data_IF_319847202472
#
_entry.id   IF_319847202472
#
_cell.length_a   1.000
_cell.length_b   1.000
_cell.length_c   1.000
_cell.angle_alpha   90.00
_cell.angle_beta   90.00
_cell.angle_gamma   90.00
#
_symmetry.space_group_name_H-M   'P 1'
#
loop_
_entity.id
_entity.type
_entity.pdbx_description
1 polymer ?
#
# COMPACT_ATOMS: atom_id res chain seq x y z
N UNK A 1 -4.79 39.29 70.15
CA UNK A 1 -4.17 39.93 69.19
C UNK A 1 -3.53 39.51 68.66
N UNK A 2 -3.19 38.90 67.53
CA UNK A 2 -1.61 37.58 66.94
C UNK A 2 -1.13 39.14 66.58
N UNK A 3 0.04 39.15 66.97
CA UNK A 3 1.31 40.09 66.47
C UNK A 3 2.06 39.67 65.31
N UNK A 4 1.98 40.01 64.01
CA UNK A 4 2.24 39.63 62.57
C UNK A 4 3.43 40.31 62.82
N UNK A 5 4.73 40.04 62.94
CA UNK A 5 6.06 40.52 63.23
C UNK A 5 6.44 40.58 61.61
N UNK A 6 7.11 42.42 61.66
CA UNK A 6 7.73 42.50 60.37
C UNK A 6 8.38 41.62 59.81
N UNK A 7 8.89 40.02 60.18
CA UNK A 7 9.40 39.33 59.91
C UNK A 7 8.77 38.13 58.91
N UNK A 8 7.20 38.12 59.39
CA UNK A 8 6.33 37.11 58.61
C UNK A 8 5.58 38.03 57.91
N UNK A 9 5.59 39.38 57.65
CA UNK A 9 5.41 40.16 56.48
C UNK A 9 6.19 40.23 55.34
N UNK A 10 7.58 40.70 55.59
CA UNK A 10 8.66 40.29 54.54
C UNK A 10 8.71 38.84 53.63
N UNK A 11 8.66 37.43 54.97
CA UNK A 11 8.48 36.21 53.90
C UNK A 11 7.31 36.02 53.20
N UNK A 12 5.99 37.05 53.46
CA UNK A 12 5.13 36.66 52.89
C UNK A 12 4.60 37.66 51.51
N UNK A 13 5.26 38.78 51.57
CA UNK A 13 5.44 39.40 50.53
C UNK A 13 6.60 38.77 49.68
N UNK A 14 7.44 38.20 50.03
CA UNK A 14 9.20 37.58 49.18
C UNK A 14 8.23 36.20 49.00
N UNK A 15 7.61 35.43 49.23
CA UNK A 15 6.70 34.49 48.65
C UNK A 15 5.79 34.86 47.60
N UNK A 16 4.49 35.65 47.53
CA UNK A 16 3.73 36.45 46.64
C UNK A 16 4.74 37.18 45.22
N UNK A 17 5.47 37.45 45.94
CA UNK A 17 6.12 38.08 44.84
C UNK A 17 6.38 37.10 43.77
N UNK A 18 7.34 36.35 44.55
CA UNK A 18 7.73 34.93 43.55
C UNK A 18 7.05 34.12 43.09
N UNK A 19 5.28 33.99 43.73
CA UNK A 19 4.14 33.83 42.93
C UNK A 19 4.06 34.17 41.85
N UNK A 20 4.10 35.49 41.91
CA UNK A 20 3.51 36.68 40.78
C UNK A 20 4.85 36.88 39.50
N UNK A 21 6.14 36.72 39.72
CA UNK A 21 7.10 36.58 39.12
C UNK A 21 6.85 34.94 38.12
N UNK A 22 6.68 33.74 38.96
CA UNK A 22 6.20 32.67 37.97
C UNK A 22 5.33 32.83 37.04
N UNK A 23 4.09 33.39 37.61
CA UNK A 23 2.89 33.69 36.43
C UNK A 23 3.04 34.33 35.31
N UNK A 24 4.09 35.41 35.77
CA UNK A 24 4.48 36.43 34.57
C UNK A 24 5.35 35.34 33.54
N UNK A 25 6.21 34.70 33.89
CA UNK A 25 7.32 33.65 33.41
C UNK A 25 6.41 32.67 32.40
N UNK A 26 5.34 31.90 33.47
CA UNK A 26 4.63 31.27 32.65
C UNK A 26 3.72 31.74 31.56
N UNK A 27 3.26 32.99 31.61
CA UNK A 27 2.71 33.58 30.45
C UNK A 27 3.25 34.25 29.45
N UNK A 28 4.47 34.67 29.99
CA UNK A 28 5.43 34.73 28.36
C UNK A 28 5.70 33.41 27.81
N UNK A 29 5.97 32.09 28.47
CA UNK A 29 6.29 31.23 28.37
C UNK A 29 5.11 30.92 27.09
N UNK A 30 4.06 30.75 27.55
CA UNK A 30 2.89 30.26 26.63
C UNK A 30 2.53 31.33 25.16
N UNK A 31 2.53 32.66 25.64
CA UNK A 31 2.72 33.71 24.28
C UNK A 31 3.61 33.23 23.52
N UNK A 32 5.08 32.96 23.95
CA UNK A 32 5.90 32.60 23.23
C UNK A 32 5.98 31.44 22.43
N UNK A 33 5.46 30.66 22.89
CA UNK A 33 5.52 28.91 22.64
C UNK A 33 3.89 29.00 22.20
N UNK A 34 3.02 29.85 22.14
CA UNK A 34 1.91 29.27 21.39
C UNK A 34 0.85 27.71 22.16
N UNK A 35 1.61 27.38 23.08
CA UNK A 35 1.12 25.92 24.02
C UNK A 35 0.47 26.73 25.21
N UNK A 36 -0.50 25.69 25.44
CA UNK A 36 -0.89 26.01 26.97
C UNK A 36 -0.55 25.28 28.13
N UNK A 37 0.64 24.42 27.68
CA UNK A 37 1.74 23.92 28.38
C UNK A 37 3.03 24.01 27.66
N UNK A 38 4.00 24.45 29.02
CA UNK A 38 5.35 24.09 27.93
C UNK A 38 6.26 22.56 28.89
N UNK A 39 5.60 21.92 29.94
CA UNK A 39 6.05 20.82 29.94
C UNK A 39 4.87 19.72 30.71
N UNK A 40 5.15 18.57 30.32
CA UNK A 40 4.22 17.77 30.66
C UNK A 40 4.12 17.33 32.27
N UNK A 41 4.85 17.79 32.95
CA UNK A 41 4.91 18.15 34.69
C UNK A 41 3.98 18.73 35.01
N UNK A 42 3.69 20.64 34.15
CA UNK A 42 2.39 21.32 34.71
C UNK A 42 1.48 20.70 34.35
N UNK A 43 1.00 19.98 33.95
CA UNK A 43 -0.43 19.19 33.90
C UNK A 43 -0.12 18.09 33.34
N UNK A 44 0.03 17.05 34.18
CA UNK A 44 0.13 15.69 33.87
C UNK A 44 -1.36 14.78 32.97
N UNK A 45 -2.20 15.51 33.17
CA UNK A 45 -3.65 15.11 33.21
C UNK A 45 -3.53 15.37 31.57
N UNK A 46 -3.64 16.98 31.17
CA UNK A 46 -3.52 17.08 29.58
C UNK A 46 -2.68 16.44 28.96
N UNK A 47 -1.04 16.23 29.39
CA UNK A 47 -0.07 15.53 28.58
C UNK A 47 0.10 14.29 28.14
N UNK A 48 -0.84 13.38 29.48
CA UNK A 48 -1.16 11.80 29.03
C UNK A 48 -2.74 11.72 27.72
N UNK A 49 -3.30 12.73 27.90
CA UNK A 49 -4.45 13.38 26.33
C UNK A 49 -3.78 12.86 25.48
N UNK A 50 -2.30 14.57 25.34
CA UNK A 50 -2.01 14.59 24.47
C UNK A 50 -1.28 13.57 24.13
N UNK A 51 -0.11 12.68 24.69
CA UNK A 51 0.64 11.53 24.06
C UNK A 51 -0.55 10.48 23.41
N UNK A 52 -1.36 10.41 24.00
CA UNK A 52 -2.46 9.43 23.13
C UNK A 52 -2.76 10.26 22.24
N UNK A 53 -3.42 11.56 21.63
CA UNK A 53 -3.95 11.86 21.14
C UNK A 53 -2.62 12.24 19.72
N UNK A 54 -1.12 12.66 19.84
CA UNK A 54 -0.24 12.33 19.01
C UNK A 54 0.38 10.90 18.54
N UNK A 55 0.25 9.87 19.46
CA UNK A 55 -0.03 8.31 18.95
C UNK A 55 -0.52 7.79 18.22
N UNK A 56 -2.04 8.22 18.69
CA UNK A 56 -2.71 8.06 17.70
C UNK A 56 -2.78 8.75 16.31
N UNK A 57 -2.55 10.19 15.89
CA UNK A 57 -1.75 10.84 14.75
C UNK A 57 -0.78 10.06 14.32
N UNK A 58 0.30 9.85 14.65
CA UNK A 58 1.28 8.66 13.85
C UNK A 58 1.12 7.64 13.46
N UNK A 59 0.03 6.51 14.59
CA UNK A 59 -0.46 5.88 13.72
C UNK A 59 -1.75 5.97 12.39
N UNK A 60 -2.43 6.91 12.46
CA UNK A 60 -3.33 6.90 11.18
C UNK A 60 -2.57 7.69 10.53
N UNK A 61 -1.59 8.22 10.44
CA UNK A 61 -0.82 8.71 9.38
C UNK A 61 0.14 7.50 8.95
N UNK A 62 0.50 6.65 9.49
CA UNK A 62 1.38 5.81 8.79
C UNK A 62 0.40 4.44 8.34
N UNK A 63 -1.10 4.49 8.52
CA UNK A 63 -1.93 3.63 8.17
C UNK A 63 -2.44 4.44 6.77
N UNK A 64 -2.59 5.62 6.69
CA UNK A 64 -3.05 6.45 5.50
C UNK A 64 -1.58 6.53 4.78
N UNK A 65 -0.51 6.68 4.74
CA UNK A 65 0.75 6.57 3.82
C UNK A 65 0.11 4.97 3.19
N UNK A 66 0.13 3.90 4.09
CA UNK A 66 0.27 2.65 3.73
C UNK A 66 -1.01 2.41 2.55
N UNK A 67 -1.95 2.93 2.80
CA UNK A 67 -3.19 2.93 2.57
C UNK A 67 -3.13 3.61 1.05
N UNK A 68 -2.11 4.87 0.78
CA UNK A 68 -1.94 5.64 -0.13
C UNK A 68 -0.83 4.60 -1.29
N UNK A 69 0.02 3.98 -0.60
CA UNK A 69 0.62 2.85 -1.51
C UNK A 69 0.21 2.11 -2.15
N UNK A 70 -0.38 1.28 -1.49
CA UNK A 70 -1.17 0.12 -1.78
C UNK A 70 -1.90 0.27 -2.74
N UNK A 71 -2.95 1.78 -2.86
CA UNK A 71 -4.08 2.27 -4.03
C UNK A 71 -3.49 2.48 -5.24
N UNK A 72 -2.10 2.84 -5.24
CA UNK A 72 -1.27 3.18 -6.27
C UNK A 72 -0.96 2.01 -6.64
N UNK A 73 -0.46 1.19 -6.64
CA UNK A 73 0.03 -0.04 -6.82
C UNK A 73 -1.10 -1.19 -7.48
N UNK A 74 -2.48 -0.87 -6.92
CA UNK A 74 -3.76 -1.64 -7.44
C UNK A 74 -4.33 -0.86 -8.35
N UNK A 75 -4.15 0.80 -8.73
CA UNK A 75 -4.38 1.30 -9.77
C UNK A 75 -2.79 1.50 -10.70
N UNK A 76 -2.06 1.45 -10.35
CA UNK A 76 -1.57 0.78 -11.58
C UNK A 76 -1.69 -0.68 -12.29
N UNK A 77 -2.00 -1.64 -11.58
CA UNK A 77 -2.22 -2.70 -11.98
C UNK A 77 -3.37 -3.21 -12.85
N UNK A 78 -4.40 -1.99 -11.89
CA UNK A 78 -6.13 -1.41 -12.91
C UNK A 78 -5.51 -1.20 -14.43
N UNK A 79 -4.83 -0.34 -14.26
CA UNK A 79 -4.69 0.84 -15.49
C UNK A 79 -3.55 -0.47 -16.29
N UNK A 80 -3.18 -0.92 -15.89
CA UNK A 80 -2.07 -2.14 -17.18
C UNK A 80 -3.15 -3.17 -17.30
N UNK A 81 -4.14 -3.53 -17.12
CA UNK A 81 -4.94 -4.62 -17.09
C UNK A 81 -5.55 -4.21 -18.17
N UNK A 82 -6.48 -2.77 -17.91
CA UNK A 82 -6.69 -2.12 -18.92
C UNK A 82 -5.94 -2.10 -20.47
N UNK A 83 -5.10 -1.79 -20.40
CA UNK A 83 -4.26 -1.48 -21.11
C UNK A 83 -3.97 -2.95 -21.94
N UNK A 84 -3.69 -3.79 -21.19
CA UNK A 84 -3.79 -5.74 -22.16
C UNK A 84 -4.94 -5.95 -22.91
N UNK A 85 -6.06 -5.67 -22.19
CA UNK A 85 -7.12 -6.01 -22.45
C UNK A 85 -7.63 -5.41 -23.59
N UNK A 86 -7.45 -3.99 -23.63
CA UNK A 86 -7.85 -2.82 -25.01
C UNK A 86 -6.58 -3.40 -26.27
N UNK A 87 -5.71 -3.94 -26.05
CA UNK A 87 -4.33 -4.48 -26.75
C UNK A 87 -5.01 -5.94 -27.01
N UNK A 88 -5.70 -6.48 -26.92
CA UNK A 88 -6.10 -7.90 -27.20
C UNK A 88 -7.14 -7.44 -27.73
N UNK A 89 -8.05 -6.65 -27.45
CA UNK A 89 -9.37 -6.36 -28.37
C UNK A 89 -8.93 -5.74 -29.75
N UNK A 90 -7.87 -5.08 -29.90
CA UNK A 90 -7.97 -4.18 -30.71
C UNK A 90 -6.78 -4.53 -31.70
N UNK A 91 -5.86 -5.41 -31.03
CA UNK A 91 -5.02 -6.26 -32.41
C UNK A 91 -5.36 -7.58 -32.35
N UNK A 92 -5.54 -8.31 -31.07
CA UNK A 92 -5.58 -9.78 -31.80
C UNK A 92 -6.72 -10.16 -31.84
N UNK A 93 -8.24 -9.53 -31.53
CA UNK A 93 -9.47 -9.99 -31.57
C UNK A 93 -9.49 -9.11 -32.90
N UNK A 94 -9.13 -8.39 -33.37
CA UNK A 94 -9.63 -7.67 -34.70
C UNK A 94 -9.09 -7.57 -35.41
N UNK A 95 -7.72 -7.95 -35.56
CA UNK A 95 -6.83 -8.15 -36.57
C UNK A 95 -5.76 -9.65 -36.97
N UNK A 96 -6.17 -10.42 -35.22
CA UNK A 96 -5.50 -11.57 -35.25
C UNK A 96 -6.33 -12.58 -35.78
N UNK A 97 -7.42 -12.92 -34.38
CA UNK A 97 -8.16 -13.93 -33.96
C UNK A 97 -9.84 -13.53 -34.90
N UNK A 98 -10.02 -12.49 -35.25
CA UNK A 98 -11.09 -12.63 -35.95
C UNK A 98 -10.86 -12.96 -37.74
N UNK A 99 -9.67 -12.75 -38.48
CA UNK A 99 -9.42 -12.83 -39.65
C UNK A 99 -9.01 -14.32 -39.49
N UNK A 100 -8.49 -15.23 -38.66
CA UNK A 100 -8.58 -16.12 -38.28
C UNK A 100 -9.39 -17.00 -38.42
N UNK A 101 -10.41 -17.23 -37.69
CA UNK A 101 -11.91 -17.61 -37.39
C UNK A 101 -12.37 -17.97 -39.56
N UNK A 102 -12.27 -16.64 -39.75
CA UNK A 102 -12.24 -16.38 -41.61
C UNK A 102 -11.48 -16.94 -42.46
N UNK A 103 -10.27 -16.94 -41.95
CA UNK A 103 -8.58 -18.05 -42.79
C UNK A 103 -9.31 -19.26 -42.58
N UNK A 104 -9.26 -20.34 -40.78
CA UNK A 104 -9.67 -21.33 -41.47
C UNK A 104 -10.58 -21.78 -41.97
N UNK A 105 -11.96 -21.23 -42.37
CA UNK A 105 -12.84 -21.45 -43.37
C UNK A 105 -12.92 -21.22 -44.73
N UNK A 106 -11.55 -20.71 -44.77
CA UNK A 106 -11.37 -20.33 -46.87
C UNK A 106 -10.54 -21.40 -47.22
N UNK A 107 -10.90 -21.56 -47.83
CA UNK A 107 -9.94 -22.84 -49.06
C UNK A 107 -8.88 -23.13 -49.02
N UNK A 108 -8.31 -21.63 -48.92
CA UNK A 108 -6.88 -21.16 -49.47
C UNK A 108 -5.92 -20.82 -48.23
N UNK A 109 -6.10 -21.31 -47.16
CA UNK A 109 -5.20 -20.83 -45.87
C UNK A 109 -4.64 -19.75 -45.94
N UNK A 110 -4.69 -19.04 -46.58
CA UNK A 110 -3.18 -18.22 -47.01
C UNK A 110 -3.15 -17.16 -45.95
N UNK A 111 -3.59 -16.96 -45.47
CA UNK A 111 -3.32 -15.38 -44.52
C UNK A 111 -2.98 -15.98 -42.91
N UNK A 112 -2.78 -17.40 -42.46
CA UNK A 112 -2.82 -17.78 -41.24
C UNK A 112 -1.75 -17.61 -40.62
N UNK A 113 -0.46 -17.41 -41.61
CA UNK A 113 0.61 -17.28 -40.84
C UNK A 113 1.26 -16.10 -40.80
N UNK A 114 0.61 -14.78 -41.51
CA UNK A 114 0.50 -13.28 -40.74
C UNK A 114 -0.29 -12.99 -39.56
N UNK A 115 -1.38 -14.25 -39.01
CA UNK A 115 -2.62 -13.82 -37.92
C UNK A 115 -1.89 -14.24 -37.27
N UNK A 116 -0.74 -15.62 -37.24
CA UNK A 116 -0.03 -16.63 -36.27
C UNK A 116 1.07 -15.70 -35.61
N UNK A 117 1.66 -14.66 -36.70
CA UNK A 117 2.93 -13.52 -36.50
C UNK A 117 1.93 -12.10 -35.54
N UNK A 118 0.72 -12.19 -35.56
CA UNK A 118 0.36 -10.93 -35.07
C UNK A 118 -0.64 -11.70 -33.57
N UNK A 119 -0.88 -12.97 -33.65
CA UNK A 119 -1.19 -13.27 -32.26
C UNK A 119 -0.05 -14.02 -31.64
N UNK A 120 1.12 -14.04 -31.85
CA UNK A 120 2.47 -13.70 -31.28
C UNK A 120 2.95 -12.45 -30.67
N UNK A 121 3.04 -11.67 -31.39
CA UNK A 121 3.56 -10.37 -31.26
C UNK A 121 2.84 -9.60 -30.11
N UNK A 122 1.10 -10.06 -29.89
CA UNK A 122 0.53 -9.85 -29.19
C UNK A 122 0.77 -10.71 -27.78
N UNK A 123 0.91 -11.86 -27.65
CA UNK A 123 1.14 -12.51 -26.33
C UNK A 123 2.55 -11.90 -25.90
N UNK A 124 3.43 -11.47 -26.51
CA UNK A 124 4.49 -10.51 -26.08
C UNK A 124 4.79 -9.82 -25.37
N UNK A 125 3.76 -8.46 -26.14
CA UNK A 125 2.99 -7.61 -25.87
C UNK A 125 2.61 -7.70 -24.46
N UNK A 126 1.42 -8.87 -24.05
CA UNK A 126 0.68 -9.11 -23.09
C UNK A 126 1.75 -9.07 -21.64
N UNK A 127 2.55 -10.24 -21.94
CA UNK A 127 3.86 -10.45 -20.87
C UNK A 127 4.91 -9.28 -20.44
N UNK A 128 5.21 -8.56 -22.04
CA UNK A 128 5.47 -7.31 -21.25
C UNK A 128 4.85 -6.19 -20.38
N UNK A 129 3.66 -6.27 -20.46
CA UNK A 129 3.09 -5.53 -20.14
C UNK A 129 2.32 -5.94 -18.59
N UNK A 130 2.66 -7.59 -17.99
CA UNK A 130 2.44 -7.68 -17.12
C UNK A 130 3.77 -7.91 -16.40
N UNK A 131 5.01 -7.16 -16.61
CA UNK A 131 6.25 -6.92 -16.05
C UNK A 131 5.83 -5.52 -15.44
N UNK A 132 4.88 -5.26 -15.40
CA UNK A 132 4.78 -3.34 -15.31
C UNK A 132 5.08 -3.24 -13.50
N UNK A 133 5.64 -2.14 -13.16
CA UNK A 133 6.44 -1.65 -12.27
C UNK A 133 5.46 -0.45 -11.47
N UNK A 134 5.52 -0.53 -10.26
CA UNK A 134 5.08 0.27 -9.69
C UNK A 134 6.34 0.86 -9.10
N UNK A 135 7.14 1.98 -8.60
CA UNK A 135 8.52 2.47 -8.11
C UNK A 135 9.23 1.11 -8.43
N UNK A 136 10.04 0.65 -7.54
CA UNK A 136 10.55 -0.13 -7.76
C UNK A 136 10.36 -1.75 -8.41
N UNK A 137 9.14 -1.89 -7.46
CA UNK A 137 8.60 -3.13 -7.32
C UNK A 137 7.58 -3.91 -8.49
N UNK A 138 7.39 -5.02 -9.17
CA UNK A 138 6.65 -5.62 -10.26
C UNK A 138 5.42 -5.60 -9.21
N UNK A 139 4.33 -5.32 -9.88
CA UNK A 139 2.75 -5.14 -9.50
C UNK A 139 2.17 -6.56 -9.24
N UNK A 140 2.87 -7.20 -10.25
CA UNK A 140 2.02 -8.72 -10.95
C UNK A 140 2.75 -9.60 -9.70
N UNK A 141 3.75 -9.64 -9.43
CA UNK A 141 4.95 -10.77 -9.07
C UNK A 141 3.99 -11.20 -7.36
N UNK A 142 2.97 -11.12 -7.13
CA UNK A 142 3.15 -11.53 -6.03
C UNK A 142 3.73 -10.96 -4.87
N UNK A 143 4.03 -11.91 -3.52
CA UNK A 143 4.94 -11.65 -2.51
C UNK A 143 6.40 -11.19 -3.29
N UNK A 144 6.74 -11.68 -3.49
CA UNK A 144 8.29 -11.42 -4.76
C UNK A 144 8.20 -10.45 -5.47
N UNK A 145 8.49 -8.88 -5.54
CA UNK A 145 8.25 -7.79 -5.96
C UNK A 145 9.75 -7.26 -6.55
N UNK A 146 10.92 -8.35 -6.18
CA UNK A 146 11.86 -7.33 -6.84
C UNK A 146 12.27 -7.87 -8.29
N UNK A 147 11.78 -9.26 -8.71
CA UNK A 147 12.32 -9.63 -10.06
C UNK A 147 10.77 -9.88 -10.45
N UNK A 148 11.43 -9.47 -12.24
CA UNK A 148 10.16 -9.84 -13.37
C UNK A 148 9.38 -10.98 -13.65
N UNK A 149 8.52 -11.06 -12.72
CA UNK A 149 7.45 -11.62 -13.05
C UNK A 149 7.32 -12.88 -13.97
N UNK A 150 7.20 -12.79 -15.45
CA UNK A 150 7.06 -13.47 -16.70
C UNK A 150 8.40 -12.87 -17.35
N UNK A 151 8.54 -14.47 -17.85
CA UNK A 151 9.34 -14.41 -19.51
C UNK A 151 8.52 -15.58 -20.44
N UNK A 152 9.57 -15.66 -21.72
CA UNK A 152 9.14 -16.95 -22.14
C UNK A 152 10.49 -17.36 -22.51
N UNK A 153 10.71 -18.50 -22.11
CA UNK A 153 11.77 -19.31 -22.31
C UNK A 153 12.53 -19.97 -23.68
N UNK A 154 13.84 -20.49 -23.93
CA UNK A 154 14.02 -20.42 -24.97
C UNK A 154 12.86 -21.75 -25.99
N UNK A 155 12.38 -22.50 -24.86
CA UNK A 155 11.43 -23.28 -25.78
C UNK A 155 9.86 -22.67 -26.21
N UNK A 156 9.42 -21.83 -26.32
CA UNK A 156 8.62 -21.08 -26.20
C UNK A 156 7.15 -21.04 -25.13
N UNK A 157 7.95 -21.65 -24.13
CA UNK A 157 6.91 -21.71 -22.65
C UNK A 157 7.38 -20.56 -21.77
N UNK A 158 6.03 -19.85 -21.55
CA UNK A 158 5.64 -18.92 -20.39
C UNK A 158 6.10 -19.49 -19.24
N UNK A 159 6.74 -18.47 -18.53
CA UNK A 159 7.59 -18.76 -16.78
C UNK A 159 6.72 -17.76 -15.87
N UNK A 160 6.68 -18.00 -15.03
CA UNK A 160 6.10 -17.38 -13.56
C UNK A 160 7.22 -17.80 -12.61
N UNK A 161 8.29 -16.56 -12.67
CA UNK A 161 9.36 -16.93 -11.36
C UNK A 161 10.32 -17.60 -11.53
N UNK A 162 10.50 -17.83 -12.77
CA UNK A 162 11.05 -19.18 -13.55
C UNK A 162 10.65 -20.65 -13.55
N UNK A 163 9.26 -21.12 -13.33
CA UNK A 163 8.90 -22.40 -13.69
C UNK A 163 8.20 -21.85 -14.66
N UNK A 164 7.99 -23.15 -15.70
CA UNK A 164 7.14 -23.38 -16.80
C UNK A 164 5.92 -23.14 -16.45
N UNK A 165 4.45 -22.86 -16.91
CA UNK A 165 3.20 -22.40 -15.65
C UNK A 165 2.12 -23.18 -16.45
N UNK A 166 2.50 -23.85 -17.81
CA UNK A 166 1.36 -24.61 -18.39
C UNK A 166 1.84 -25.49 -19.08
N UNK A 167 3.43 -26.01 -18.87
CA UNK A 167 4.22 -27.49 -19.52
C UNK A 167 3.75 -28.76 -19.04
N UNK A 168 2.68 -29.32 -19.61
CA UNK A 168 2.34 -30.77 -19.02
C UNK A 168 3.40 -31.73 -18.30
N UNK A 169 4.46 -31.59 -19.40
CA UNK A 169 5.23 -32.55 -18.92
C UNK A 169 6.80 -32.59 -17.69
N UNK A 170 6.16 -30.56 -17.35
CA UNK A 170 7.03 -30.63 -15.84
C UNK A 170 6.50 -30.15 -14.56
N UNK A 171 4.77 -29.82 -15.05
CA UNK A 171 4.35 -29.67 -13.71
C UNK A 171 4.14 -30.53 -13.03
N UNK A 172 4.46 -31.85 -13.12
CA UNK A 172 4.55 -32.76 -11.77
C UNK A 172 6.13 -33.01 -11.12
N UNK A 173 7.46 -32.60 -12.20
CA UNK A 173 8.47 -32.10 -11.63
C UNK A 173 8.89 -31.85 -10.41
N UNK A 174 9.89 -31.91 -9.39
CA UNK A 174 9.96 -31.40 -8.24
C UNK A 174 10.59 -30.48 -8.36
N UNK A 175 10.29 -29.55 -7.80
CA UNK A 175 10.66 -27.71 -7.71
C UNK A 175 12.21 -27.83 -6.96
N UNK A 176 12.52 -26.99 -8.14
CA UNK A 176 14.04 -26.09 -7.29
C UNK A 176 14.58 -25.16 -7.64
N UNK A 177 14.86 -24.70 -6.41
CA UNK A 177 14.81 -22.76 -5.25
C UNK A 177 16.41 -23.39 -6.83
N UNK A 178 17.14 -21.39 -6.65
CA UNK A 178 18.39 -21.33 -6.80
C UNK A 178 19.34 -22.08 -6.63
N UNK A 179 19.73 -22.91 -5.36
CA UNK A 179 20.32 -22.91 -5.14
C UNK A 179 20.01 -25.00 -5.75
N UNK A 180 19.47 -25.10 -6.48
CA UNK A 180 18.83 -26.41 -6.78
C UNK A 180 18.24 -27.55 -5.53
N UNK A 181 17.82 -26.51 -4.87
CA UNK A 181 17.33 -27.33 -3.53
C UNK A 181 15.75 -27.73 -3.59
N UNK A 182 15.15 -28.87 -3.57
CA UNK A 182 13.44 -28.88 -3.11
C UNK A 182 12.98 -27.97 -1.86
N UNK A 183 11.79 -27.14 -2.62
CA UNK A 183 10.90 -27.01 -1.48
C UNK A 183 10.21 -27.59 -0.32
N UNK A 184 9.92 -27.57 0.20
CA UNK A 184 9.33 -29.10 1.05
C UNK A 184 7.83 -28.08 1.49
N UNK A 185 6.99 -29.06 1.36
CA UNK A 185 5.75 -28.67 2.48
C UNK A 185 5.82 -28.52 3.61
N UNK A 186 4.45 -28.19 4.98
CA UNK A 186 4.24 -28.20 5.87
C UNK A 186 4.59 -29.91 6.56
N UNK A 187 4.51 -30.50 5.75
CA UNK A 187 4.79 -31.94 5.89
C UNK A 187 5.65 -32.77 5.78
N UNK A 188 7.27 -32.06 4.97
CA UNK A 188 8.14 -32.55 4.93
C UNK A 188 8.04 -33.04 3.16
N UNK A 189 7.16 -33.14 2.48
CA UNK A 189 7.48 -33.33 1.20
C UNK A 189 7.72 -32.56 -0.02
N UNK A 190 8.88 -32.65 -1.03
CA UNK A 190 9.23 -32.16 -1.48
C UNK A 190 7.95 -31.72 -3.01
N UNK A 191 7.54 -30.46 -2.54
CA UNK A 191 6.76 -30.04 -4.05
C UNK A 191 6.96 -30.13 -5.33
N UNK A 192 6.43 -30.41 -6.17
CA UNK A 192 5.89 -29.71 -7.52
C UNK A 192 5.97 -28.57 -7.81
N UNK A 193 6.55 -28.96 -9.15
CA UNK A 193 6.29 -27.03 -9.88
C UNK A 193 5.21 -27.14 -9.39
N UNK A 194 3.48 -27.24 -10.24
CA UNK A 194 2.36 -27.05 -9.48
C UNK A 194 1.96 -26.67 -8.56
N UNK A 195 2.50 -28.02 -7.73
CA UNK A 195 2.19 -27.10 -5.79
C UNK A 195 2.61 -25.75 -5.37
N UNK A 196 4.06 -25.47 -6.33
CA UNK A 196 4.63 -23.87 -6.66
C UNK A 196 4.03 -23.06 -6.49
N UNK A 197 3.14 -23.05 -7.80
CA UNK A 197 3.05 -22.20 -8.45
C UNK A 197 1.31 -21.63 -8.04
N UNK A 198 0.99 -22.89 -7.24
CA UNK A 198 -0.11 -23.05 -6.62
C UNK A 198 -0.40 -22.39 -4.97
N UNK A 199 1.10 -22.32 -4.53
CA UNK A 199 1.55 -21.85 -3.50
C UNK A 199 1.75 -19.97 -3.72
N UNK A 200 2.42 -19.95 -4.60
CA UNK A 200 2.63 -18.56 -4.79
C UNK A 200 1.11 -17.48 -5.52
N UNK A 201 0.57 -18.50 -6.30
CA UNK A 201 -1.21 -17.75 -6.30
C UNK A 201 -1.64 -17.47 -5.13
N UNK A 202 -1.73 -18.34 -3.85
CA UNK A 202 -2.35 -18.02 -2.48
C UNK A 202 -1.23 -17.15 -1.44
N UNK A 203 -0.22 -16.70 -1.84
CA UNK A 203 0.66 -15.36 -1.56
C UNK A 203 -0.03 -14.21 -0.78
N UNK A 204 0.33 -14.43 0.72
CA UNK A 204 -0.58 -13.07 1.19
C UNK A 204 0.42 -11.87 1.41
N UNK A 205 0.36 -10.89 1.16
CA UNK A 205 1.04 -9.46 1.55
C UNK A 205 0.32 -8.76 2.51
N UNK A 206 0.37 -8.95 3.87
CA UNK A 206 -0.87 -7.96 4.47
C UNK A 206 -0.38 -6.34 5.32
N UNK A 207 -1.18 -5.38 4.81
CA UNK A 207 -0.63 -4.47 4.93
C UNK A 207 -1.30 -3.81 6.21
N UNK A 208 -1.52 -2.86 6.84
CA UNK A 208 -2.23 -2.61 7.94
C UNK A 208 -2.58 -1.10 7.10
N UNK A 209 -3.79 -1.10 6.84
CA UNK A 209 -4.30 0.20 6.40
C UNK A 209 -5.81 0.89 7.19
N UNK A 210 -5.30 0.88 8.92
CA UNK A 210 -6.64 1.16 9.77
C UNK A 210 -7.36 0.36 10.19
N UNK A 211 -7.60 -1.37 9.76
CA UNK A 211 -9.02 -2.01 9.89
C UNK A 211 -8.39 -2.67 11.16
N UNK A 212 -7.71 -2.12 12.37
CA UNK A 212 -7.60 -2.97 13.40
C UNK A 212 -6.58 -3.56 13.45
N UNK A 213 -5.45 -3.78 12.52
CA UNK A 213 -4.63 -4.92 12.73
C UNK A 213 -4.22 -5.58 14.35
N UNK A 214 -4.64 -6.83 13.96
CA UNK A 214 -4.40 -8.17 15.00
C UNK A 214 -3.42 -9.54 14.55
N UNK A 215 -2.65 -10.06 15.51
CA UNK A 215 -1.99 -11.03 15.05
C UNK A 215 -3.00 -12.26 16.43
N UNK A 216 -2.75 -13.34 15.60
CA UNK A 216 -3.72 -13.95 16.47
C UNK A 216 -2.67 -15.07 17.46
N UNK A 217 -2.66 -15.82 18.18
CA UNK A 217 -2.17 -16.87 19.03
C UNK A 217 -0.92 -17.43 18.77
N UNK A 218 -0.62 -17.46 17.32
CA UNK A 218 0.53 -18.00 17.05
C UNK A 218 1.70 -16.90 16.33
N UNK A 219 1.11 -15.64 16.03
CA UNK A 219 1.64 -14.48 15.69
C UNK A 219 1.48 -14.50 14.14
N UNK A 220 0.49 -15.04 13.56
CA UNK A 220 0.03 -14.65 12.34
C UNK A 220 -0.84 -13.89 12.04
N UNK A 221 -0.96 -12.53 11.37
CA UNK A 221 -2.01 -11.80 10.50
C UNK A 221 -3.59 -12.68 10.93
N UNK A 222 -4.53 -11.89 11.56
CA UNK A 222 -6.06 -12.29 11.08
C UNK A 222 -6.41 -11.19 9.86
N UNK A 223 -6.32 -12.31 9.04
CA UNK A 223 -6.74 -12.12 7.17
C UNK A 223 -7.76 -10.61 7.49
N UNK A 224 -8.98 -10.79 8.37
CA UNK A 224 -10.10 -9.79 8.47
C UNK A 224 -9.75 -8.49 8.98
N UNK A 225 -8.52 -8.18 9.90
CA UNK A 225 -7.78 -7.20 10.49
C UNK A 225 -6.83 -6.72 9.56
N UNK A 226 -6.43 -6.77 8.42
CA UNK A 226 -5.33 -6.26 7.32
C UNK A 226 -5.83 -6.53 6.32
N UNK A 227 -5.25 -5.07 5.33
CA UNK A 227 -5.89 -5.88 3.54
C UNK A 227 -4.62 -6.34 2.90
N UNK A 228 -4.98 -7.13 2.28
CA UNK A 228 -4.21 -8.00 1.09
C UNK A 228 -3.58 -7.26 0.33
N UNK A 229 -2.18 -7.17 0.11
CA UNK A 229 -2.11 -6.26 -0.98
C UNK A 229 -1.10 -7.07 -2.15
N UNK A 230 -0.71 -8.48 -2.27
CA UNK A 230 -0.21 -9.67 -3.24
C UNK A 230 -1.29 -8.95 -4.13
N UNK A 231 -0.37 -9.39 -5.48
CA UNK A 231 -1.50 -9.22 -6.58
C UNK A 231 -0.95 -10.29 -7.63
N UNK A 232 -1.14 -11.38 -7.53
CA UNK A 232 -0.79 -12.88 -8.63
C UNK A 232 -0.83 -12.21 -9.86
N UNK A 233 -0.16 -12.78 -10.34
CA UNK A 233 -0.28 -12.23 -11.87
C UNK A 233 -0.93 -13.78 -12.45
N UNK A 234 0.03 -14.84 -12.09
CA UNK A 234 -0.82 -16.05 -12.84
C UNK A 234 -2.05 -16.38 -11.75
N UNK A 235 -2.80 -16.27 -11.18
CA UNK A 235 -3.83 -15.61 -10.55
C UNK A 235 -4.73 -14.90 -11.52
N UNK A 236 -4.02 -14.05 -12.37
CA UNK A 236 -5.31 -13.31 -13.34
C UNK A 236 -4.95 -13.93 -14.46
N UNK A 237 -3.98 -14.25 -15.23
CA UNK A 237 -3.43 -14.78 -16.66
C UNK A 237 -4.05 -15.84 -16.13
N UNK A 238 -4.00 -16.86 -15.81
CA UNK A 238 -4.40 -18.25 -15.58
C UNK A 238 -3.17 -18.85 -15.23
N UNK A 239 -2.82 -20.00 -14.87
CA UNK A 239 -1.75 -21.49 -14.96
C UNK A 239 -2.30 -22.75 -14.97
N UNK A 240 -1.75 -23.45 -15.58
CA UNK A 240 -1.81 -24.99 -15.57
C UNK A 240 -2.44 -25.59 -17.04
N UNK A 241 -3.00 -26.26 -17.22
CA UNK A 241 -3.38 -27.14 -18.02
C UNK A 241 -4.70 -27.73 -17.40
N UNK A 242 -6.09 -27.90 -19.06
CA UNK A 242 -7.12 -28.10 -18.48
C UNK A 242 -7.08 -29.63 -18.33
N UNK A 243 -8.18 -30.52 -18.83
CA UNK A 243 -8.90 -31.89 -18.76
C UNK A 243 -8.30 -32.32 -20.37
N UNK A 244 -8.21 -31.42 -21.57
CA UNK A 244 -7.41 -31.80 -22.54
C UNK A 244 -6.06 -31.74 -22.94
N UNK A 245 -5.56 -30.91 -21.95
CA UNK A 245 -3.86 -31.22 -21.88
C UNK A 245 -3.86 -29.69 -22.24
N UNK A 246 -4.32 -28.65 -22.52
CA UNK A 246 -4.75 -27.16 -23.57
C UNK A 246 -4.36 -25.97 -22.13
N UNK A 247 -3.17 -25.11 -22.63
CA UNK A 247 -2.70 -24.53 -21.54
C UNK A 247 -4.36 -23.20 -20.96
N UNK A 248 -4.23 -22.91 -19.74
CA UNK A 248 -4.83 -22.17 -19.21
C UNK A 248 -4.84 -20.19 -19.48
N UNK A 249 -3.47 -20.38 -19.54
CA UNK A 249 -3.21 -18.89 -19.40
C UNK A 249 -3.16 -17.90 -20.82
N UNK A 250 -3.67 -16.81 -20.93
CA UNK A 250 -4.02 -15.99 -22.24
C UNK A 250 -2.82 -16.13 -22.83
N UNK A 251 -1.59 -15.62 -22.72
CA UNK A 251 -0.50 -15.64 -23.67
C UNK A 251 0.04 -17.35 -23.96
N UNK A 252 -0.45 -18.09 -22.91
CA UNK A 252 0.32 -19.69 -23.67
C UNK A 252 -0.96 -19.98 -24.78
N UNK A 253 -1.92 -19.97 -24.31
CA UNK A 253 -2.97 -20.04 -25.43
C UNK A 253 -2.71 -19.20 -26.72
N UNK A 254 -2.00 -18.35 -27.25
CA UNK A 254 -2.10 -17.76 -27.98
C UNK A 254 -0.47 -17.73 -28.69
N UNK A 255 0.61 -18.20 -27.85
CA UNK A 255 2.05 -18.56 -28.46
C UNK A 255 1.25 -19.84 -28.71
N UNK A 256 0.78 -21.00 -28.48
CA UNK A 256 0.16 -22.23 -28.72
C UNK A 256 -0.57 -22.38 -30.31
N UNK A 257 -1.20 -21.22 -30.31
CA UNK A 257 -1.87 -21.05 -31.79
C UNK A 257 -1.03 -20.40 -32.28
N UNK A 258 -0.11 -19.21 -32.45
CA UNK A 258 0.55 -18.98 -33.52
C UNK A 258 1.50 -19.83 -33.82
N UNK A 259 2.45 -20.99 -33.20
CA UNK A 259 3.06 -22.02 -33.86
C UNK A 259 1.84 -22.68 -34.81
N UNK A 260 0.82 -23.14 -34.04
CA UNK A 260 -0.16 -24.13 -35.23
C UNK A 260 -0.21 -23.00 -36.25
N UNK A 261 -0.73 -21.84 -36.51
CA UNK A 261 -0.90 -20.96 -37.75
C UNK A 261 0.33 -21.19 -38.66
N UNK A 262 1.25 -20.47 -37.68
CA UNK A 262 2.58 -20.30 -38.11
C UNK A 262 3.23 -22.12 -39.26
N UNK A 263 3.26 -22.67 -37.99
CA UNK A 263 3.29 -24.18 -38.66
C UNK A 263 2.28 -24.94 -39.94
N UNK A 264 1.59 -24.13 -40.55
CA UNK A 264 0.78 -24.50 -41.79
C UNK A 264 1.37 -24.48 -42.49
N UNK A 265 1.89 -25.15 -43.05
CA UNK A 265 2.31 -25.57 -45.07
C UNK A 265 1.15 -25.34 -46.25
N UNK A 266 1.41 -23.79 -46.92
CA UNK A 266 0.71 -23.70 -48.22
C UNK A 266 0.71 -24.44 -49.14
N UNK A 267 2.26 -24.93 -49.44
CA UNK A 267 2.49 -25.64 -50.35
C UNK A 267 1.68 -26.92 -50.65
N UNK A 268 2.08 -27.78 -49.13
CA UNK A 268 1.54 -28.74 -49.01
C UNK A 268 0.04 -29.48 -48.67
N UNK A 269 -0.30 -28.31 -48.24
CA UNK A 269 -1.48 -28.01 -47.55
C UNK A 269 -1.57 -28.93 -46.10
N UNK A 270 -0.64 -29.02 -45.30
CA UNK A 270 -0.27 -29.80 -44.27
C UNK A 270 -0.03 -28.79 -42.67
N UNK A 271 -0.89 -29.69 -42.03
CA UNK A 271 -0.37 -28.93 -40.50
C UNK A 271 0.98 -29.71 -39.93
N UNK A 272 2.22 -28.89 -39.96
CA UNK A 272 3.07 -29.82 -39.60
C UNK A 272 3.24 -29.38 -37.73
N UNK A 273 2.33 -28.38 -37.29
CA UNK A 273 2.38 -28.54 -36.05
C UNK A 273 0.88 -28.30 -35.10
N UNK A 274 0.35 -28.78 -34.82
CA UNK A 274 -0.94 -29.15 -34.30
C UNK A 274 -1.78 -29.70 -35.25
N UNK A 275 -3.48 -29.30 -34.73
CA UNK A 275 -4.30 -29.58 -35.81
C UNK A 275 -5.32 -28.29 -36.29
N UNK A 276 -6.34 -27.83 -37.02
CA UNK A 276 -7.42 -27.44 -37.36
C UNK A 276 -8.56 -27.15 -36.02
N UNK A 277 -8.75 -28.61 -35.75
CA UNK A 277 -9.69 -28.48 -35.07
C UNK A 277 -9.17 -27.81 -33.22
N UNK A 278 -8.07 -28.55 -32.79
CA UNK A 278 -7.15 -27.70 -32.50
C UNK A 278 -6.80 -26.47 -32.38
N UNK A 279 -6.94 -25.72 -32.87
CA UNK A 279 -6.89 -24.09 -33.28
C UNK A 279 -8.20 -23.57 -33.19
N UNK A 280 -9.39 -24.06 -33.86
CA UNK A 280 -10.92 -23.92 -33.62
C UNK A 280 -10.99 -24.36 -31.75
N UNK A 281 -10.43 -24.91 -31.27
CA UNK A 281 -10.58 -25.28 -29.93
C UNK A 281 -10.07 -23.79 -28.62
N UNK A 282 -8.57 -23.82 -29.06
CA UNK A 282 -8.06 -23.28 -28.53
C UNK A 282 -8.61 -21.48 -28.97
N UNK A 283 -9.14 -21.19 -29.94
CA UNK A 283 -9.70 -19.91 -30.37
C UNK A 283 -10.79 -20.09 -29.17
N UNK A 284 -11.28 -20.84 -28.67
CA UNK A 284 -12.84 -20.70 -27.59
C UNK A 284 -12.29 -20.60 -26.37
N UNK A 285 -11.53 -21.16 -26.10
CA UNK A 285 -10.45 -21.01 -24.82
C UNK A 285 -9.54 -19.56 -24.57
N UNK A 286 -9.68 -19.25 -25.87
CA UNK A 286 -8.61 -17.66 -25.72
C UNK A 286 -9.73 -16.75 -25.33
N UNK A 287 -11.26 -17.05 -25.90
CA UNK A 287 -12.27 -16.20 -25.16
C UNK A 287 -12.95 -15.86 -23.98
N UNK A 288 -12.77 -17.08 -23.71
CA UNK A 288 -12.80 -17.39 -21.89
C UNK A 288 -11.76 -17.19 -21.18
N UNK A 289 -10.79 -17.42 -21.42
CA UNK A 289 -9.83 -16.43 -20.62
C UNK A 289 -9.72 -15.39 -20.63
N UNK A 290 -9.86 -14.67 -21.86
CA UNK A 290 -10.26 -13.01 -21.91
C UNK A 290 -11.19 -12.28 -21.05
N UNK A 291 -12.50 -13.22 -20.87
CA UNK A 291 -13.23 -12.71 -20.02
C UNK A 291 -12.98 -12.97 -18.18
N UNK A 292 -12.19 -14.40 -18.43
CA UNK A 292 -11.80 -13.83 -17.27
C UNK A 292 -11.04 -13.60 -16.30
N UNK A 293 -10.07 -12.95 -17.07
CA UNK A 293 -9.11 -11.67 -16.86
C UNK A 293 -10.23 -10.17 -16.98
N UNK A 294 -10.94 -10.72 -17.55
CA UNK A 294 -12.12 -8.83 -17.36
C UNK A 294 -12.63 -9.06 -15.93
N UNK A 295 -13.07 -9.82 -15.82
CA UNK A 295 -13.53 -10.32 -14.29
C UNK A 295 -12.29 -10.25 -13.00
N UNK A 296 -11.05 -10.60 -13.49
CA UNK A 296 -10.00 -9.76 -12.06
C UNK A 296 -9.90 -8.64 -12.52
N UNK A 297 -9.86 -7.97 -13.54
CA UNK A 297 -9.85 -6.17 -14.10
C UNK A 297 -11.22 -5.73 -12.84
N UNK A 298 -12.30 -5.92 -13.04
CA UNK A 298 -13.28 -5.23 -12.13
C UNK A 298 -13.23 -5.68 -10.58
N UNK A 299 -12.62 -6.99 -10.28
CA UNK A 299 -12.11 -7.01 -9.03
C UNK A 299 -11.26 -6.18 -7.98
N UNK A 300 -10.03 -5.69 -9.08
CA UNK A 300 -8.85 -5.12 -8.67
C UNK A 300 -9.42 -3.45 -8.55
N UNK A 301 -10.36 -2.88 -9.95
CA UNK A 301 -11.67 -1.97 -9.76
C UNK A 301 -11.99 -1.63 -8.48
N UNK A 302 -12.68 -2.67 -7.62
CA UNK A 302 -13.38 -2.49 -6.86
C UNK A 302 -12.67 -2.68 -5.34
N UNK A 303 -11.41 -3.20 -5.37
CA UNK A 303 -10.16 -3.13 -4.38
C UNK A 303 -9.61 -1.69 -4.40
N UNK A 304 -9.26 -0.98 -5.62
CA UNK A 304 -9.05 -0.09 -6.00
C UNK A 304 -9.98 1.40 -5.25
N UNK A 305 -11.11 1.44 -5.14
CA UNK A 305 -12.59 1.88 -4.90
C UNK A 305 -12.71 1.75 -3.48
N UNK A 306 -12.43 0.59 -2.84
CA UNK A 306 -12.27 0.08 -1.40
C UNK A 306 -11.06 1.01 -0.72
N UNK A 307 -10.03 1.18 -1.73
CA UNK A 307 -8.71 1.61 -0.69
C UNK A 307 -8.83 3.48 -1.08
N UNK A 308 -9.27 3.97 -2.12
CA UNK A 308 -9.64 5.47 -2.12
C UNK A 308 -11.04 6.10 -0.73
N UNK A 309 -11.78 5.06 -0.86
CA UNK A 309 -12.42 5.40 0.13
C UNK A 309 -12.29 5.37 1.65
N UNK A 310 -11.04 4.40 2.09
CA UNK A 310 -10.54 3.91 3.16
C UNK A 310 -9.75 5.14 3.41
N UNK A 311 -8.86 5.55 2.18
CA UNK A 311 -7.61 6.87 2.43
C UNK A 311 -8.71 7.71 2.37
N UNK A 312 -9.69 7.70 2.34
CA UNK A 312 -10.44 9.45 2.92
C UNK A 312 -10.96 9.80 4.31
N UNK A 313 -11.46 7.87 4.43
CA UNK A 313 -11.60 8.20 5.83
C UNK A 313 -10.46 8.12 7.14
N UNK A 314 -9.51 7.45 6.83
CA UNK A 314 -8.63 7.63 7.15
C UNK A 314 -7.55 9.50 7.69
N UNK A 315 -8.06 10.11 6.54
CA UNK A 315 -7.56 11.83 6.29
C UNK A 315 -8.49 12.38 7.03
N UNK A 316 -9.97 12.03 7.10
CA UNK A 316 -11.06 13.00 7.61
C UNK A 316 -10.85 12.80 9.54
N UNK A 317 -9.86 11.22 9.91
CA UNK A 317 -9.63 10.68 11.19
C UNK A 317 -8.60 11.42 11.63
N UNK A 318 -7.71 11.27 10.60
CA UNK A 318 -5.88 12.69 11.20
C UNK A 318 -6.37 14.04 11.55
N UNK A 319 -7.59 14.43 10.57
CA UNK A 319 -7.79 15.80 10.44
C UNK A 319 -8.65 16.27 11.62
N UNK A 320 -9.57 15.25 12.34
CA UNK A 320 -10.19 15.12 13.58
C UNK A 320 -9.02 15.24 14.53
N UNK A 321 -8.37 13.93 14.85
CA UNK A 321 -7.47 14.14 15.77
C UNK A 321 -6.11 15.49 16.01
N UNK A 322 -6.10 15.58 14.62
CA UNK A 322 -5.08 17.00 14.83
C UNK A 322 -6.02 18.70 15.07
N UNK A 323 -7.48 18.26 14.87
CA UNK A 323 -8.43 19.72 15.84
C UNK A 323 -8.19 18.89 17.49
N UNK A 324 -8.35 17.79 17.28
CA UNK A 324 -8.57 17.54 19.18
C UNK A 324 -7.33 18.10 19.81
N UNK A 325 -5.82 17.65 18.86
CA UNK A 325 -4.72 18.39 19.76
C UNK A 325 -4.11 19.71 19.59
N UNK A 326 -5.06 20.47 18.88
CA UNK A 326 -5.00 21.78 18.69
C UNK A 326 -5.77 22.17 19.72
N UNK A 327 -7.06 21.73 20.08
CA UNK A 327 -7.56 22.10 21.18
C UNK A 327 -7.08 21.72 22.97
N UNK A 328 -6.27 20.66 22.66
CA UNK A 328 -5.68 20.61 23.83
C UNK A 328 -4.51 21.36 24.19
N UNK A 329 -3.89 21.39 23.29
CA UNK A 329 -2.14 22.19 23.43
C UNK A 329 -1.88 23.39 22.83
N UNK A 330 -2.29 24.26 21.94
CA UNK A 330 -2.76 25.04 21.68
C UNK A 330 -3.42 26.29 22.47
N UNK A 331 -2.78 27.42 22.73
CA UNK A 331 -3.19 28.62 23.19
C UNK A 331 -4.11 29.86 22.15
N UNK A 332 -5.02 30.29 22.32
CA UNK A 332 -5.40 31.35 21.46
C UNK A 332 -4.38 32.62 21.76
N UNK A 333 -3.95 33.20 20.59
CA UNK A 333 -2.85 34.44 21.06
C UNK A 333 -3.53 35.67 21.80
N UNK A 334 -5.10 35.51 21.78
CA UNK A 334 -6.15 36.71 22.12
C UNK A 334 -5.95 36.10 23.59
N UNK A 335 -5.85 35.34 24.18
CA UNK A 335 -5.82 34.92 25.63
C UNK A 335 -4.76 35.07 25.70
N UNK A 336 -3.57 34.31 25.46
CA UNK A 336 -2.28 34.54 26.05
C UNK A 336 -1.99 36.19 26.21
N UNK A 337 -1.74 36.91 25.25
CA UNK A 337 -1.77 38.77 25.84
C UNK A 337 -2.82 38.55 26.62
N UNK A 338 -4.08 38.74 27.18
CA UNK A 338 -4.39 39.05 27.80
C UNK A 338 -3.68 38.59 29.59
N UNK A 339 -3.58 36.96 29.30
CA UNK A 339 -3.25 36.34 30.35
C UNK A 339 -1.94 37.15 31.12
N UNK A 340 -0.65 37.53 29.80
CA UNK A 340 0.71 38.33 29.96
C UNK A 340 -0.02 39.54 30.69
N UNK A 341 -1.18 40.13 30.34
CA UNK A 341 -1.27 41.59 30.69
C UNK A 341 -1.82 41.98 31.85
N UNK A 342 -2.53 40.96 32.56
CA UNK A 342 -2.78 40.75 34.00
C UNK A 342 -1.70 40.14 34.69
N UNK A 343 -0.64 39.02 34.04
CA UNK A 343 0.20 38.74 35.38
C UNK A 343 1.09 40.02 35.46
N UNK A 344 1.76 40.69 34.07
CA UNK A 344 2.71 41.83 34.22
C UNK A 344 1.52 43.18 35.02
N UNK A 345 0.29 43.39 35.13
CA UNK A 345 -0.26 44.23 36.01
C UNK A 345 -0.17 43.42 37.81
N UNK A 346 -0.48 42.61 37.62
CA UNK A 346 -0.48 41.90 38.77
C UNK A 346 1.26 41.71 39.75
N UNK A 347 2.13 42.09 38.87
CA UNK A 347 3.80 41.96 39.06
C UNK A 347 4.15 43.22 39.64
N UNK A 348 3.50 44.28 38.83
CA UNK A 348 4.07 45.65 39.02
C UNK A 348 3.08 45.94 40.38
N UNK A 349 1.93 45.41 40.50
CA UNK A 349 1.47 46.15 41.65
C UNK A 349 2.09 45.21 42.98
N UNK A 350 2.71 43.99 42.81
CA UNK A 350 3.41 43.55 44.17
C UNK A 350 4.64 44.41 44.07
N UNK A 351 4.91 44.82 42.99
CA UNK A 351 6.29 45.34 43.42
C UNK A 351 6.03 47.15 44.24
N UNK A 352 4.70 47.73 43.91
CA UNK A 352 4.45 48.95 44.50
C UNK A 352 4.45 48.45 46.36
N UNK A 353 3.20 47.33 46.28
CA UNK A 353 2.90 46.52 48.04
C UNK A 353 4.63 46.81 48.36
N UNK A 354 5.36 46.37 48.03
CA UNK A 354 6.84 46.27 48.45
C UNK A 354 7.44 47.32 48.84
N UNK A 355 7.60 48.36 48.49
CA UNK A 355 7.49 50.00 48.74
C UNK A 355 6.88 50.08 50.26
N UNK A 356 6.01 49.72 50.37
CA UNK A 356 5.25 50.09 51.63
C UNK A 356 5.38 48.80 52.84
N UNK A 357 5.52 47.37 52.72
CA UNK A 357 6.11 46.72 53.69
C UNK A 357 7.44 46.98 53.95
N UNK A 358 8.55 47.89 53.11
CA UNK A 358 9.62 47.16 53.83
C UNK A 358 10.09 48.60 54.11
N UNK A 359 10.61 48.59 55.34
CA UNK A 359 10.25 50.15 56.27
C UNK A 359 11.69 50.64 55.69
N UNK A 360 11.16 52.06 55.73
CA UNK A 360 12.19 53.20 55.10
C UNK A 360 13.64 52.82 55.31
N UNK A 361 13.66 52.55 56.97
CA UNK A 361 14.88 52.35 57.85
C UNK A 361 16.07 51.23 57.32
N UNK A 362 15.47 50.43 56.48
CA UNK A 362 16.01 48.84 55.74
C UNK A 362 16.08 49.41 54.64
N UNK A 363 15.51 50.22 54.01
CA UNK A 363 15.78 50.73 52.11
C UNK A 363 17.06 51.96 52.33
N UNK A 364 16.89 52.20 53.41
CA UNK A 364 18.28 53.94 53.58
C UNK A 364 19.82 52.39 53.97
N UNK A 365 20.05 51.53 55.43
CA UNK A 365 20.49 50.76 54.82
C UNK A 365 21.29 49.80 54.07
N UNK A 366 20.32 49.60 53.02
CA UNK A 366 20.38 49.02 51.74
C UNK A 366 21.26 50.07 51.33
N UNK A 367 21.04 51.21 50.59
CA UNK A 367 21.30 51.93 50.00
C UNK A 367 23.18 52.90 50.73
N UNK A 368 23.43 52.10 51.72
CA UNK A 368 24.22 52.47 52.18
C UNK A 368 25.79 51.86 52.01
N UNK A 369 25.48 50.27 51.80
CA UNK A 369 25.94 49.17 51.34
C UNK A 369 26.50 48.69 49.32
#
# INVERSE_FOLDING_TARGET
MIRITTNSSLRMYRSNLMKSTNSLNSAMTKLMTQRQFSSYASNPAAATRAFKIHSSLNATNAQYSNNDTVLHKYETAWSTLASVLDGYDGLVQDTGRVPALSGLNDTNLSTLNTQGQIIREGAEAIIQAMNGKYGNNFVFAGADSLNAPFAINDKGFVTYRGVEIDNPDTLDDIYLDDKGQPIKDANGKDMTNKEVLDMWNEEHQYVDIGLGFKLDGNGEVIPSTAFDSAISGIGIMGYGVDADGDPKNLASIMLRLADIFEGYDHETQTWNVGSRSEAEELLKKLDASREAMGEKWTTLDTEANFLDKNGTQLKNTYDALNVERSNLEDIDPADAILELVWAKTCYNAALQVGTNVIPQSLMDYMKSV
#
